data_IF_914445944270
#
_entry.id   IF_914445944270
#
_cell.length_a   1.000
_cell.length_b   1.000
_cell.length_c   1.000
_cell.angle_alpha   90.00
_cell.angle_beta   90.00
_cell.angle_gamma   90.00
#
_symmetry.space_group_name_H-M   'P 1'
#
loop_
_entity.id
_entity.type
_entity.pdbx_description
1 polymer ?
#
# COMPACT_ATOMS: atom_id res chain seq x y z
N UNK A 1 6.06 0.94 17.44
CA UNK A 1 5.96 -0.65 17.37
C UNK A 1 4.83 -0.98 18.44
N UNK A 2 4.52 -2.28 18.56
CA UNK A 2 3.39 -2.88 20.33
C UNK A 2 4.73 -2.53 21.27
N UNK A 3 6.43 -2.85 21.27
CA UNK A 3 6.56 -2.74 22.30
C UNK A 3 7.17 -1.81 22.66
N UNK A 4 7.59 -1.11 23.88
CA UNK A 4 8.49 -0.08 24.24
C UNK A 4 10.18 -0.23 23.74
N UNK A 5 10.67 0.97 24.24
CA UNK A 5 12.14 0.90 23.54
C UNK A 5 12.59 0.31 25.06
N UNK A 6 12.29 -0.08 26.26
CA UNK A 6 12.61 -0.84 27.37
C UNK A 6 12.88 -2.42 26.88
N UNK A 7 11.33 -2.58 26.73
CA UNK A 7 11.45 -4.04 26.25
C UNK A 7 12.21 -5.04 24.98
N UNK A 8 12.40 -3.98 24.00
CA UNK A 8 13.48 -4.09 22.86
C UNK A 8 14.82 -4.84 23.93
N UNK A 9 15.35 -3.26 24.36
CA UNK A 9 16.79 -3.27 25.21
C UNK A 9 16.89 -4.77 25.78
N UNK A 10 15.94 -5.32 26.22
CA UNK A 10 16.06 -6.56 27.12
C UNK A 10 16.34 -7.54 25.89
N UNK A 11 16.17 -7.49 25.10
CA UNK A 11 16.29 -8.74 23.99
C UNK A 11 17.17 -8.33 22.81
N UNK A 12 18.27 -7.14 23.49
CA UNK A 12 19.28 -7.04 22.66
C UNK A 12 20.46 -7.40 23.75
N UNK A 13 21.57 -7.70 22.28
CA UNK A 13 23.09 -8.13 23.50
C UNK A 13 23.74 -7.07 24.30
N UNK A 14 23.62 -6.19 24.70
CA UNK A 14 23.67 -4.82 25.71
C UNK A 14 25.16 -4.80 25.71
N UNK A 15 26.21 -5.21 24.48
CA UNK A 15 27.56 -4.82 24.16
C UNK A 15 27.63 -3.21 23.94
N UNK A 16 27.08 -2.14 23.78
CA UNK A 16 26.70 -0.71 23.50
C UNK A 16 28.05 -0.77 22.57
N UNK A 17 28.23 -1.69 21.11
CA UNK A 17 29.28 -1.67 20.64
C UNK A 17 29.75 -0.63 19.46
N UNK A 18 28.64 0.17 19.58
CA UNK A 18 28.13 0.74 18.21
C UNK A 18 28.67 0.66 16.94
N UNK A 19 28.53 -0.24 16.80
CA UNK A 19 28.58 -1.20 15.36
C UNK A 19 27.01 -0.82 14.41
N UNK A 20 26.08 -0.77 15.17
CA UNK A 20 24.80 -0.31 14.72
C UNK A 20 24.97 1.13 14.37
N UNK A 21 26.07 2.05 14.43
CA UNK A 21 25.75 3.33 14.60
C UNK A 21 25.27 4.05 15.40
N UNK A 22 24.83 3.44 16.61
CA UNK A 22 24.05 4.24 17.39
C UNK A 22 24.96 4.59 18.84
N UNK A 23 25.24 5.30 19.94
CA UNK A 23 25.89 5.08 20.86
C UNK A 23 25.92 3.96 21.96
N UNK A 24 24.48 3.90 22.06
CA UNK A 24 24.35 2.74 22.98
C UNK A 24 23.01 1.84 22.45
N UNK A 25 23.26 0.39 23.39
CA UNK A 25 22.31 -0.25 22.72
C UNK A 25 20.54 0.05 23.10
N UNK A 26 21.01 0.81 24.43
CA UNK A 26 19.22 1.59 24.69
C UNK A 26 18.79 2.85 23.84
N UNK A 27 19.72 3.10 23.09
CA UNK A 27 19.76 4.25 21.86
C UNK A 27 19.08 4.06 20.92
N UNK A 28 19.75 2.36 20.43
CA UNK A 28 19.23 1.82 19.23
C UNK A 28 17.82 1.05 19.88
N UNK A 29 17.54 1.03 20.70
CA UNK A 29 16.21 0.19 21.34
C UNK A 29 15.24 1.21 21.17
N UNK A 30 15.57 2.11 21.11
CA UNK A 30 14.70 4.05 21.29
C UNK A 30 14.23 4.04 19.86
N UNK A 31 15.23 4.34 18.78
CA UNK A 31 15.12 4.39 17.98
C UNK A 31 14.41 3.14 16.52
N UNK A 32 14.49 1.89 17.02
CA UNK A 32 14.03 0.66 16.86
C UNK A 32 12.38 0.86 16.81
N UNK A 33 11.93 1.19 18.57
CA UNK A 33 10.77 1.66 18.58
C UNK A 33 10.03 2.63 18.25
N UNK A 34 10.53 3.76 17.46
CA UNK A 34 10.04 4.30 16.61
C UNK A 34 9.94 4.41 15.03
N UNK A 35 10.63 3.42 14.58
CA UNK A 35 10.69 2.55 13.39
C UNK A 35 11.91 3.34 12.63
N UNK A 36 12.55 4.20 13.12
CA UNK A 36 13.78 5.14 12.79
C UNK A 36 15.25 4.34 12.07
N UNK A 37 14.81 3.24 12.24
CA UNK A 37 16.11 2.14 11.81
C UNK A 37 15.16 0.58 12.08
N UNK A 38 16.13 -0.41 11.39
CA UNK A 38 15.67 -1.51 10.98
C UNK A 38 16.43 -2.45 12.72
N UNK A 39 16.05 -3.81 12.44
CA UNK A 39 16.58 -5.00 13.56
C UNK A 39 18.22 -5.18 12.59
N UNK A 40 17.94 -5.03 11.62
CA UNK A 40 19.19 -5.52 10.59
C UNK A 40 20.38 -5.05 10.77
N UNK A 41 19.91 -3.76 11.35
CA UNK A 41 21.46 -2.81 11.57
C UNK A 41 22.09 -3.35 12.74
N UNK A 42 21.80 -4.54 13.33
CA UNK A 42 22.38 -5.00 14.65
C UNK A 42 23.37 -6.20 13.96
N UNK A 43 24.52 -5.73 14.32
CA UNK A 43 25.24 -7.37 13.63
C UNK A 43 25.13 -8.72 14.60
N UNK A 44 25.43 -8.29 16.14
CA UNK A 44 25.43 -8.98 17.08
C UNK A 44 24.31 -9.78 17.56
N UNK A 45 23.48 -9.17 16.81
CA UNK A 45 21.83 -9.85 17.66
C UNK A 45 21.54 -11.02 17.33
N UNK A 46 20.90 -12.07 18.11
CA UNK A 46 20.42 -13.46 18.16
C UNK A 46 19.29 -13.65 17.06
N UNK A 47 19.05 -14.77 16.83
CA UNK A 47 18.36 -14.93 15.71
C UNK A 47 16.76 -15.42 16.54
N UNK A 48 16.88 -15.60 17.52
CA UNK A 48 15.74 -15.82 18.93
C UNK A 48 15.22 -14.15 18.67
N UNK A 49 16.27 -13.19 19.11
CA UNK A 49 15.68 -12.01 19.04
C UNK A 49 15.23 -11.16 18.23
N UNK A 50 15.89 -11.62 17.02
CA UNK A 50 15.13 -11.22 15.73
C UNK A 50 13.96 -11.70 15.36
N UNK A 51 13.59 -12.92 15.67
CA UNK A 51 12.06 -13.57 15.61
C UNK A 51 11.11 -12.82 16.00
N UNK A 52 11.13 -12.91 17.71
CA UNK A 52 10.59 -11.81 18.50
C UNK A 52 9.99 -10.64 18.41
N UNK A 53 11.07 -9.59 17.84
CA UNK A 53 11.10 -8.47 17.30
C UNK A 53 10.68 -8.15 16.25
N UNK A 54 11.04 -8.80 15.43
CA UNK A 54 10.31 -8.80 13.80
C UNK A 54 8.83 -9.12 14.04
N UNK A 55 8.16 -10.02 14.59
CA UNK A 55 7.14 -10.46 14.76
C UNK A 55 5.93 -9.67 15.56
N UNK A 56 7.08 -8.59 16.40
CA UNK A 56 6.30 -7.48 17.35
C UNK A 56 6.54 -6.39 16.65
N UNK A 57 7.26 -6.20 15.81
CA UNK A 57 7.53 -5.04 14.64
C UNK A 57 6.45 -4.76 13.84
N UNK A 58 6.17 -6.28 13.39
CA UNK A 58 4.95 -6.24 12.50
C UNK A 58 4.38 -5.48 12.28
N UNK A 59 3.62 -4.33 11.44
CA UNK A 59 2.89 -3.58 11.77
C UNK A 59 0.98 -4.53 11.91
N UNK A 60 0.00 -3.70 13.28
CA UNK A 60 -0.81 -4.32 13.23
C UNK A 60 -1.91 -4.34 11.77
N UNK A 61 -1.79 -3.65 11.13
CA UNK A 61 -2.21 -3.59 9.55
C UNK A 61 -1.00 -3.61 8.77
N UNK A 62 -0.79 -4.72 7.48
CA UNK A 62 -0.68 -5.21 6.55
C UNK A 62 -0.47 -3.68 5.78
N UNK A 63 0.55 -3.69 4.73
CA UNK A 63 0.59 -2.82 3.50
C UNK A 63 0.20 -3.89 2.66
N UNK A 64 -0.96 -3.14 1.44
CA UNK A 64 -0.93 -3.67 0.24
C UNK A 64 -0.85 -2.34 -0.58
N UNK A 65 -0.07 -2.67 -1.87
CA UNK A 65 0.35 -1.80 -3.14
C UNK A 65 -0.85 -2.46 -3.91
N UNK A 66 -1.07 -1.42 -4.78
CA UNK A 66 -1.93 -1.06 -5.65
C UNK A 66 -1.68 -0.32 -7.06
N UNK A 67 -1.27 -1.51 -8.46
CA UNK A 67 -0.44 -0.60 -8.99
C UNK A 67 0.47 -1.10 -9.52
N UNK A 68 1.06 -0.54 -10.44
CA UNK A 68 2.58 -0.58 -10.42
C UNK A 68 2.90 0.67 -11.14
N UNK A 69 3.96 1.28 -10.93
CA UNK A 69 5.43 2.14 -11.46
C UNK A 69 5.14 3.53 -10.36
N UNK A 70 5.24 5.23 -11.15
CA UNK A 70 4.90 5.67 -9.97
C UNK A 70 3.76 6.19 -9.22
N UNK A 71 2.51 5.69 -10.26
CA UNK A 71 1.48 5.71 -9.39
C UNK A 71 0.64 5.25 -8.69
N UNK A 72 1.93 3.99 -8.20
CA UNK A 72 1.48 2.79 -7.68
C UNK A 72 0.75 3.29 -5.84
N UNK A 73 -0.51 3.12 -5.43
CA UNK A 73 -1.18 3.45 -4.33
C UNK A 73 -0.60 2.42 -3.44
N UNK A 74 -0.34 2.82 -2.31
CA UNK A 74 0.37 2.24 -0.91
C UNK A 74 -1.43 2.18 -0.03
N UNK A 75 -1.73 1.25 0.07
CA UNK A 75 -2.62 1.01 1.40
C UNK A 75 -1.89 0.22 2.68
N UNK A 76 -3.19 0.94 3.80
CA UNK A 76 -2.90 -0.01 5.21
C UNK A 76 -1.19 1.13 6.17
N UNK A 77 -0.95 -0.48 6.71
CA UNK A 77 0.36 0.34 7.07
C UNK A 77 0.12 1.43 8.09
N UNK A 78 -1.83 1.81 9.13
CA UNK A 78 -1.40 2.40 9.62
C UNK A 78 -1.32 1.70 11.34
N UNK A 79 -1.19 2.89 12.17
CA UNK A 79 -0.40 2.54 13.76
C UNK A 79 -1.50 3.06 14.53
N UNK A 80 -1.89 4.17 14.56
CA UNK A 80 -3.24 4.93 15.48
C UNK A 80 -4.58 5.22 15.27
N UNK A 81 -5.15 5.56 16.12
CA UNK A 81 -7.10 5.23 15.74
C UNK A 81 -6.86 6.76 15.40
N UNK A 82 -6.27 8.01 16.37
CA UNK A 82 -6.19 9.61 15.92
C UNK A 82 -5.17 9.80 15.73
N UNK A 83 -4.84 11.07 14.79
CA UNK A 83 -4.19 11.38 14.20
C UNK A 83 -3.37 12.69 15.01
N UNK A 84 -3.74 12.71 16.17
CA UNK A 84 -3.30 13.11 17.59
C UNK A 84 -1.77 12.38 18.24
N UNK A 85 -2.24 11.92 18.02
CA UNK A 85 -1.37 10.49 19.11
C UNK A 85 -0.29 10.61 18.06
N UNK A 86 -0.28 10.28 16.87
CA UNK A 86 0.48 9.78 15.64
C UNK A 86 -0.40 10.27 14.48
N UNK A 87 0.68 11.07 13.65
CA UNK A 87 0.59 10.90 12.08
C UNK A 87 -0.27 9.96 11.11
N UNK A 88 -1.00 9.97 10.38
CA UNK A 88 -1.72 8.96 9.43
C UNK A 88 -0.43 8.68 8.30
N UNK A 89 -0.03 7.47 7.80
CA UNK A 89 0.94 7.20 7.03
C UNK A 89 0.60 7.29 5.64
N UNK A 90 -0.47 6.56 5.21
CA UNK A 90 -0.72 6.69 3.85
C UNK A 90 -2.30 7.18 3.42
N UNK A 91 -2.52 8.25 2.40
CA UNK A 91 -3.71 8.77 2.58
C UNK A 91 -4.65 7.68 2.13
N UNK A 92 -5.71 8.23 2.05
CA UNK A 92 -7.09 6.94 1.37
C UNK A 92 -7.02 7.26 -0.13
N UNK A 93 -7.07 5.82 -0.97
CA UNK A 93 -6.91 5.76 -2.39
C UNK A 93 -8.41 6.46 -2.23
N UNK A 94 -8.91 7.29 -3.45
CA UNK A 94 -9.98 7.62 -4.63
C UNK A 94 -10.08 7.07 -5.21
N UNK A 95 -11.27 6.12 -5.75
CA UNK A 95 -11.12 5.21 -6.76
C UNK A 95 -12.41 5.51 -7.47
N UNK A 96 -12.84 5.88 -8.74
CA UNK A 96 -14.20 5.71 -9.52
C UNK A 96 -14.43 4.99 -9.97
N UNK A 97 -16.18 4.58 -9.85
CA UNK A 97 -16.68 3.58 -9.98
C UNK A 97 -17.04 3.95 -11.78
N UNK A 98 -16.98 2.57 -12.58
CA UNK A 98 -17.15 2.61 -14.01
C UNK A 98 -18.08 1.11 -14.26
N UNK A 99 -19.04 1.16 -14.61
CA UNK A 99 -19.97 -0.11 -14.83
C UNK A 99 -19.75 -0.53 -16.59
N UNK A 100 -20.09 -1.80 -16.89
CA UNK A 100 -20.39 -2.26 -17.72
C UNK A 100 -20.88 -1.79 -19.11
N UNK A 101 -22.37 -1.39 -18.19
CA UNK A 101 -23.65 -0.84 -18.17
C UNK A 101 -23.57 0.44 -19.25
N UNK A 102 -22.33 1.29 -18.41
CA UNK A 102 -22.41 2.74 -18.94
C UNK A 102 -21.65 2.82 -20.38
N UNK A 103 -23.08 3.59 -20.84
CA UNK A 103 -22.83 3.82 -22.15
C UNK A 103 -21.38 5.22 -22.70
N UNK A 104 -20.71 5.82 -21.15
CA UNK A 104 -20.06 6.77 -21.12
C UNK A 104 -18.81 6.56 -20.47
N UNK A 105 -18.27 5.01 -20.60
CA UNK A 105 -17.56 4.69 -20.00
C UNK A 105 -15.93 5.30 -20.31
N UNK A 106 -15.79 5.62 -21.57
CA UNK A 106 -14.76 6.29 -22.00
C UNK A 106 -14.56 7.54 -21.48
N UNK A 107 -16.05 8.25 -21.84
CA UNK A 107 -15.45 9.79 -21.20
C UNK A 107 -15.41 9.80 -19.39
N UNK A 108 -15.49 8.72 -18.48
CA UNK A 108 -15.67 8.84 -17.05
C UNK A 108 -14.10 8.75 -17.48
N UNK A 109 -13.28 7.72 -17.90
CA UNK A 109 -12.19 7.07 -17.98
C UNK A 109 -11.06 8.43 -18.62
N UNK A 110 -11.26 8.90 -19.54
CA UNK A 110 -10.82 10.19 -19.88
C UNK A 110 -10.37 11.51 -18.69
N UNK A 111 -11.60 11.40 -17.85
CA UNK A 111 -12.35 12.84 -16.72
C UNK A 111 -10.70 11.99 -15.50
N UNK A 112 -10.56 10.33 -15.26
CA UNK A 112 -9.69 10.21 -14.17
C UNK A 112 -8.40 10.19 -14.65
N UNK A 113 -7.77 10.17 -16.01
CA UNK A 113 -6.84 10.41 -16.26
C UNK A 113 -6.62 12.10 -16.65
N UNK A 114 -7.09 12.49 -16.73
CA UNK A 114 -7.14 14.07 -16.80
C UNK A 114 -7.80 14.40 -15.19
N UNK A 115 -7.48 14.12 -14.10
CA UNK A 115 -8.06 14.50 -13.23
C UNK A 115 -6.89 14.90 -11.71
N UNK A 116 -6.05 15.62 -12.31
CA UNK A 116 -5.07 16.72 -11.54
C UNK A 116 -5.35 18.01 -11.18
N UNK A 117 -5.49 18.26 -9.74
CA UNK A 117 -5.60 19.09 -9.21
C UNK A 117 -3.96 19.97 -7.98
N UNK A 118 -3.25 20.54 -8.35
CA UNK A 118 -2.37 21.34 -7.69
C UNK A 118 -3.32 22.06 -6.39
N UNK A 119 -3.15 21.69 -5.30
CA UNK A 119 -3.42 22.37 -4.01
C UNK A 119 -2.36 22.48 -3.42
N UNK A 120 -1.74 23.89 -3.31
CA UNK A 120 -0.72 24.41 -2.27
C UNK A 120 0.81 23.81 -2.61
N UNK A 121 0.62 23.21 -3.68
CA UNK A 121 1.96 22.26 -4.39
C UNK A 121 2.13 20.48 -3.82
N UNK A 122 0.49 20.05 -3.86
CA UNK A 122 -0.05 18.90 -3.85
C UNK A 122 -0.87 19.10 -4.71
N UNK A 123 -0.14 17.76 -5.59
CA UNK A 123 -0.51 17.29 -7.08
C UNK A 123 -1.76 16.20 -6.19
N UNK A 124 -2.83 16.27 -6.22
CA UNK A 124 -4.46 15.51 -5.87
C UNK A 124 -4.86 14.86 -6.95
N UNK A 125 -5.09 13.78 -6.86
CA UNK A 125 -5.68 12.73 -8.55
C UNK A 125 -6.59 11.71 -7.95
N UNK A 126 -7.59 11.21 -8.79
CA UNK A 126 -7.85 9.82 -8.42
C UNK A 126 -6.69 9.03 -8.22
N UNK A 127 -6.97 7.87 -7.86
CA UNK A 127 -5.96 6.94 -7.60
C UNK A 127 -6.07 5.52 -8.42
N UNK A 128 -7.72 5.26 -8.32
CA UNK A 128 -7.98 3.92 -8.86
C UNK A 128 -9.18 4.29 -9.75
N UNK A 129 -9.40 3.28 -10.68
CA UNK A 129 -10.72 3.21 -10.99
C UNK A 129 -11.40 1.70 -10.45
N UNK A 130 -12.42 1.61 -10.76
CA UNK A 130 -12.96 0.47 -10.13
C UNK A 130 -14.24 -0.08 -11.04
N UNK A 131 -13.61 -1.08 -11.44
CA UNK A 131 -14.53 -1.80 -12.60
C UNK A 131 -16.05 -2.33 -12.03
N UNK A 132 -16.98 -2.39 -12.18
CA UNK A 132 -18.54 -2.63 -12.21
C UNK A 132 -18.84 -3.64 -12.78
N UNK A 133 -18.92 -5.31 -12.38
CA UNK A 133 -19.72 -6.17 -13.60
C UNK A 133 -21.36 -5.92 -13.11
N UNK A 134 -21.87 -5.18 -13.72
CA UNK A 134 -23.27 -5.26 -13.65
C UNK A 134 -23.93 -6.05 -14.36
N UNK A 135 -23.23 -6.58 -15.49
CA UNK A 135 -23.70 -6.75 -16.58
C UNK A 135 -24.11 -8.22 -16.51
N UNK A 136 -23.66 -9.39 -16.08
CA UNK A 136 -22.60 -10.51 -15.33
C UNK A 136 -22.12 -11.02 -16.37
N UNK A 137 -21.53 -10.73 -17.60
CA UNK A 137 -20.57 -10.78 -18.41
C UNK A 137 -19.84 -10.49 -18.96
N UNK A 138 -18.63 -12.05 -18.67
CA UNK A 138 -17.20 -11.80 -18.73
C UNK A 138 -16.43 -11.48 -19.77
N UNK A 139 -17.45 -10.93 -21.14
CA UNK A 139 -16.73 -10.39 -22.30
C UNK A 139 -16.99 -8.70 -22.37
N UNK A 140 -17.89 -8.22 -21.51
CA UNK A 140 -17.79 -6.75 -21.41
C UNK A 140 -16.86 -6.50 -20.28
N UNK A 141 -16.84 -6.88 -19.19
CA UNK A 141 -15.62 -6.29 -18.18
C UNK A 141 -14.53 -6.78 -19.08
N UNK A 142 -14.15 -7.80 -19.99
CA UNK A 142 -12.52 -7.71 -20.48
C UNK A 142 -12.96 -6.79 -21.61
N UNK A 143 -13.77 -6.34 -22.31
CA UNK A 143 -13.66 -5.03 -23.01
C UNK A 143 -13.35 -3.84 -22.26
N UNK A 144 -13.72 -3.75 -21.15
CA UNK A 144 -14.11 -2.53 -19.83
C UNK A 144 -12.38 -2.05 -19.41
N UNK A 145 -11.93 -3.41 -19.44
CA UNK A 145 -10.45 -3.83 -18.83
C UNK A 145 -9.74 -3.26 -19.47
N UNK A 146 -9.86 -3.66 -20.84
CA UNK A 146 -8.86 -3.16 -22.05
C UNK A 146 -8.80 -1.37 -22.20
N UNK A 147 -10.01 -1.19 -22.49
CA UNK A 147 -10.47 0.45 -22.60
C UNK A 147 -9.94 1.52 -21.50
N UNK A 148 -9.92 0.93 -20.35
CA UNK A 148 -9.49 1.27 -19.02
C UNK A 148 -7.99 1.07 -19.19
N UNK A 149 -7.67 0.59 -19.68
CA UNK A 149 -6.06 0.32 -19.20
C UNK A 149 -5.39 0.67 -20.69
N UNK A 150 -6.22 1.27 -21.64
CA UNK A 150 -5.57 2.04 -22.67
C UNK A 150 -5.74 3.63 -22.28
N UNK A 151 -6.79 3.82 -21.79
CA UNK A 151 -6.70 5.08 -21.60
C UNK A 151 -6.77 5.53 -19.80
N UNK A 152 -6.57 4.96 -19.22
CA UNK A 152 -6.15 5.01 -18.18
C UNK A 152 -4.80 4.36 -17.52
N UNK A 153 -3.71 4.71 -18.47
CA UNK A 153 -2.64 2.92 -18.19
C UNK A 153 -2.34 3.48 -16.59
N UNK A 154 -1.90 4.54 -16.07
CA UNK A 154 -1.29 4.77 -15.01
C UNK A 154 -2.67 4.80 -13.41
N UNK A 155 -3.40 4.48 -13.50
CA UNK A 155 -4.26 3.97 -12.43
C UNK A 155 -4.19 3.14 -12.03
N UNK A 156 -4.41 2.89 -11.22
CA UNK A 156 -4.70 1.62 -10.23
C UNK A 156 -6.01 0.91 -10.71
N UNK A 157 -6.06 -0.36 -11.08
CA UNK A 157 -7.33 -0.64 -11.41
C UNK A 157 -7.89 -1.91 -10.51
N UNK A 158 -9.49 -1.85 -10.07
CA UNK A 158 -9.89 -2.54 -8.84
C UNK A 158 -11.37 -3.51 -9.51
N UNK A 159 -11.50 -4.77 -9.73
CA UNK A 159 -12.11 -5.43 -10.15
C UNK A 159 -13.27 -6.01 -9.55
N UNK A 160 -14.14 -5.60 -9.50
CA UNK A 160 -15.43 -5.83 -8.99
C UNK A 160 -16.08 -6.59 -9.74
N UNK A 161 -16.00 -8.22 -9.61
CA UNK A 161 -17.06 -9.18 -9.99
C UNK A 161 -17.34 -10.53 -9.46
N UNK A 162 -18.54 -10.98 -9.55
CA UNK A 162 -19.26 -12.09 -8.90
C UNK A 162 -18.35 -13.76 -9.66
N UNK A 163 -17.94 -13.39 -10.20
CA UNK A 163 -17.62 -14.50 -11.25
C UNK A 163 -15.98 -14.70 -11.77
N UNK A 164 -15.51 -15.59 -10.62
CA UNK A 164 -14.20 -15.80 -11.03
C UNK A 164 -13.44 -15.79 -12.34
N UNK A 165 -14.01 -16.20 -13.51
CA UNK A 165 -13.45 -17.14 -14.56
C UNK A 165 -13.56 -15.36 -15.66
N UNK A 166 -14.38 -14.26 -15.14
CA UNK A 166 -14.33 -12.83 -15.61
C UNK A 166 -13.51 -12.21 -14.95
N UNK A 167 -13.12 -12.31 -13.64
CA UNK A 167 -11.91 -11.54 -12.62
C UNK A 167 -10.40 -12.05 -13.85
N UNK A 168 -10.85 -13.12 -14.06
CA UNK A 168 -8.63 -13.64 -14.69
C UNK A 168 -9.20 -12.87 -16.23
N UNK A 169 -10.37 -13.12 -16.83
CA UNK A 169 -10.38 -12.32 -17.77
C UNK A 169 -9.74 -10.70 -17.93
N UNK A 170 -10.36 -10.11 -16.99
CA UNK A 170 -10.43 -8.49 -16.47
C UNK A 170 -9.02 -8.67 -16.28
N UNK A 171 -8.36 -9.19 -15.04
CA UNK A 171 -7.05 -9.35 -14.69
C UNK A 171 -6.04 -9.28 -15.65
N UNK A 172 -6.16 -10.25 -16.78
CA UNK A 172 -5.03 -10.64 -17.86
C UNK A 172 -4.95 -9.22 -18.15
N UNK A 173 -6.31 -8.60 -18.82
CA UNK A 173 -5.79 -7.30 -19.47
C UNK A 173 -4.38 -6.05 -18.42
N UNK A 174 -4.53 -6.74 -17.43
CA UNK A 174 -3.61 -5.94 -16.71
C UNK A 174 -2.60 -6.31 -16.20
N UNK A 175 -1.72 -7.27 -16.78
CA UNK A 175 -0.95 -7.42 -16.51
C UNK A 175 0.24 -7.19 -16.02
N UNK A 176 0.84 -7.56 -15.11
CA UNK A 176 2.34 -6.44 -14.41
C UNK A 176 1.64 -5.36 -13.77
N UNK A 177 0.27 -4.90 -13.87
CA UNK A 177 0.11 -3.20 -13.14
C UNK A 177 -0.69 -3.43 -11.54
N UNK A 178 -0.84 -5.28 -11.24
CA UNK A 178 -1.00 -5.42 -9.89
C UNK A 178 -2.22 -4.82 -9.69
N UNK A 179 -3.08 -5.60 -10.67
CA UNK A 179 -4.96 -4.81 -9.73
C UNK A 179 -5.77 -5.39 -8.82
N UNK A 180 -6.95 -5.16 -7.83
CA UNK A 180 -7.18 -5.62 -7.36
C UNK A 180 -8.55 -6.40 -7.19
#
# INVERSE_FOLDING_TARGET
>A
MAMTGVQIFKLLPKTNCKKCGHPTCLAFAMKLAQRATTIDDCPDISDEAKSVLGEASAPPIRPITMGAGEKAVKLGEETVLFRHEKKFVHPCAFALEIKDTDADAEAKLAQVAGSELDRVGQLLRVDAVYLSNDSGDAGKLEALAKLAAEKAPDAAAIIGTTDPAAAEAAASAYAGKKPV
#
